data_IF_262457323245
#
_entry.id   IF_262457323245
#
_cell.length_a   1.000
_cell.length_b   1.000
_cell.length_c   1.000
_cell.angle_alpha   90.00
_cell.angle_beta   90.00
_cell.angle_gamma   90.00
#
_symmetry.space_group_name_H-M   'P 1'
#
loop_
_entity.id
_entity.type
_entity.pdbx_description
1 polymer ?
#
# COMPACT_ATOMS: atom_id res chain seq x y z
N UNK A 1 -13.82 0.58 -6.86
CA UNK A 1 -12.78 1.29 -7.69
C UNK A 1 -11.74 0.72 -9.04
N UNK A 2 -11.87 0.42 -10.03
CA UNK A 2 -10.50 0.08 -10.57
C UNK A 2 -9.04 0.29 -10.11
N UNK A 3 -8.48 -0.03 -10.32
CA UNK A 3 -6.72 -0.10 -10.68
C UNK A 3 -6.59 0.12 -11.36
N UNK A 4 -5.64 1.92 -11.58
CA UNK A 4 -4.67 1.91 -12.76
C UNK A 4 -4.04 0.93 -13.63
N UNK A 5 -3.56 0.32 -13.42
CA UNK A 5 -2.08 -0.94 -13.42
C UNK A 5 -3.27 -2.52 -13.02
N UNK A 6 -2.91 -2.79 -13.71
CA UNK A 6 -3.06 -4.45 -13.60
C UNK A 6 -1.96 -5.14 -12.00
N UNK A 7 -2.23 -6.24 -11.46
CA UNK A 7 -2.00 -6.74 -10.35
C UNK A 7 -0.86 -7.30 -11.22
N UNK A 8 -0.38 -7.99 -11.75
CA UNK A 8 0.43 -8.98 -12.06
C UNK A 8 1.71 -7.85 -13.23
N UNK A 9 1.05 -6.56 -13.72
CA UNK A 9 2.00 -5.47 -14.28
C UNK A 9 2.72 -4.73 -12.95
N UNK A 10 1.88 -4.51 -11.60
CA UNK A 10 1.98 -4.54 -10.45
C UNK A 10 3.54 -5.22 -9.55
N UNK A 11 2.95 -6.28 -9.75
CA UNK A 11 4.10 -6.89 -9.21
C UNK A 11 5.53 -7.07 -10.28
N UNK A 12 5.50 -6.59 -11.41
CA UNK A 12 6.48 -7.22 -12.29
C UNK A 12 7.54 -5.68 -12.62
N UNK A 13 6.83 -4.73 -11.79
CA UNK A 13 7.74 -3.50 -11.82
C UNK A 13 8.94 -3.79 -10.75
N UNK A 14 9.95 -3.15 -11.17
CA UNK A 14 11.12 -2.83 -10.19
C UNK A 14 10.77 -1.39 -9.54
N UNK A 15 11.36 -1.61 -8.48
CA UNK A 15 10.92 -0.27 -7.47
C UNK A 15 12.42 0.95 -8.05
N UNK A 16 13.21 0.67 -8.52
CA UNK A 16 14.17 1.58 -9.07
C UNK A 16 13.80 2.76 -10.31
N UNK A 17 12.64 1.72 -10.79
CA UNK A 17 11.31 2.51 -12.23
C UNK A 17 10.74 2.69 -11.72
N UNK A 18 10.06 2.57 -10.48
CA UNK A 18 8.77 3.40 -10.30
C UNK A 18 9.05 3.66 -8.78
N UNK A 19 9.42 5.02 -8.69
CA UNK A 19 9.35 5.13 -6.90
C UNK A 19 7.91 5.25 -6.15
N UNK A 20 7.24 4.98 -7.14
CA UNK A 20 5.51 5.26 -6.21
C UNK A 20 4.86 3.66 -6.13
N UNK A 21 6.23 2.68 -5.64
CA UNK A 21 5.64 1.31 -5.54
C UNK A 21 6.29 0.98 -3.94
N UNK A 22 5.58 0.51 -3.06
CA UNK A 22 6.64 0.15 -1.68
C UNK A 22 6.10 -1.19 -1.31
N UNK A 23 7.21 -2.12 -1.38
CA UNK A 23 6.18 -3.58 -1.33
C UNK A 23 6.71 -3.88 0.36
N UNK A 24 6.04 -4.45 1.45
CA UNK A 24 5.85 -4.53 2.46
C UNK A 24 5.50 -5.77 2.61
N UNK A 25 6.37 -6.90 3.35
CA UNK A 25 6.84 -8.37 3.37
C UNK A 25 5.71 -8.18 4.88
N UNK A 26 4.72 -7.92 5.73
CA UNK A 26 4.21 -7.57 6.27
C UNK A 26 3.25 -6.69 7.12
N UNK A 27 2.31 -6.71 7.59
CA UNK A 27 1.28 -5.35 8.42
C UNK A 27 1.79 -4.75 9.79
N UNK A 28 2.90 -3.90 8.66
CA UNK A 28 3.67 -3.24 10.22
C UNK A 28 2.96 -1.53 10.56
N UNK A 29 2.02 -1.57 10.77
CA UNK A 29 1.34 0.12 10.92
C UNK A 29 1.47 0.90 10.80
N UNK A 30 2.52 1.41 11.89
CA UNK A 30 3.73 2.66 11.67
C UNK A 30 4.39 2.93 10.67
N UNK A 31 5.22 1.68 10.01
CA UNK A 31 5.58 1.90 8.92
C UNK A 31 5.02 2.28 7.50
N UNK A 32 3.84 1.14 7.29
CA UNK A 32 2.82 1.59 6.23
C UNK A 32 2.40 2.86 6.39
N UNK A 33 1.89 3.31 7.52
CA UNK A 33 1.36 4.55 7.13
C UNK A 33 2.07 5.82 7.42
N UNK A 34 3.27 5.63 7.76
CA UNK A 34 4.78 6.69 7.21
C UNK A 34 4.23 6.52 5.17
N UNK A 35 4.32 5.67 4.97
CA UNK A 35 4.21 5.49 3.41
C UNK A 35 3.18 5.72 2.66
N UNK A 36 1.72 5.92 3.27
CA UNK A 36 0.50 6.23 3.20
C UNK A 36 0.85 7.78 2.92
N UNK A 37 1.34 8.41 4.18
CA UNK A 37 1.25 9.73 4.19
C UNK A 37 2.24 10.75 3.49
N UNK A 38 3.35 9.54 2.93
CA UNK A 38 3.99 10.49 2.00
C UNK A 38 3.55 10.51 0.71
N UNK A 39 3.06 9.19 0.67
CA UNK A 39 2.11 9.72 -0.90
C UNK A 39 0.67 10.25 -0.99
N UNK A 40 0.20 10.72 -0.02
CA UNK A 40 -0.68 11.05 0.08
C UNK A 40 -0.61 12.82 -0.33
N UNK A 41 1.00 13.27 0.41
CA UNK A 41 1.19 14.38 0.05
C UNK A 41 1.79 14.73 -1.09
N UNK A 42 2.36 13.38 -1.62
CA UNK A 42 3.01 13.46 -3.16
C UNK A 42 3.27 14.54 -3.29
N UNK A 43 4.66 14.79 -2.58
CA UNK A 43 5.65 15.74 -3.11
C UNK A 43 6.41 15.54 -4.25
N UNK A 44 6.75 14.78 -5.18
CA UNK A 44 7.21 14.51 -6.23
C UNK A 44 5.93 15.30 -7.34
N UNK A 45 4.79 15.10 -7.18
CA UNK A 45 3.54 15.17 -7.92
C UNK A 45 3.30 13.89 -9.01
N UNK A 46 3.50 12.94 -8.63
CA UNK A 46 2.56 11.70 -9.48
C UNK A 46 1.60 11.33 -8.89
N UNK A 47 1.03 12.11 -8.17
CA UNK A 47 -0.49 11.22 -8.27
C UNK A 47 -0.85 10.30 -6.85
N UNK A 48 0.29 10.06 -5.98
CA UNK A 48 0.43 9.20 -5.10
C UNK A 48 0.92 7.85 -5.04
N UNK A 49 0.80 6.52 -4.75
CA UNK A 49 1.62 5.61 -4.88
C UNK A 49 0.97 4.25 -4.63
N UNK A 50 1.49 3.18 -4.27
CA UNK A 50 0.77 1.97 -4.01
C UNK A 50 2.01 1.29 -3.00
N UNK A 51 1.33 0.71 -2.35
CA UNK A 51 1.57 -0.50 -1.21
C UNK A 51 0.99 -1.51 -1.01
N UNK A 52 2.34 -2.80 -1.14
CA UNK A 52 1.59 -3.82 -1.60
C UNK A 52 2.01 -4.32 0.20
N UNK A 53 1.12 -5.02 0.44
CA UNK A 53 0.99 -5.63 1.61
C UNK A 53 1.30 -7.30 1.50
N UNK A 54 2.45 -7.47 1.87
CA UNK A 54 2.09 -9.58 2.23
C UNK A 54 3.45 -9.99 0.76
N UNK A 55 4.45 -9.42 0.48
CA UNK A 55 5.42 -9.20 -0.96
C UNK A 55 6.38 -8.79 -0.23
N UNK A 56 7.24 -9.43 -0.50
CA UNK A 56 8.65 -9.32 -0.08
C UNK A 56 9.71 -8.69 -1.23
N UNK A 57 10.95 -7.51 -1.05
CA UNK A 57 11.05 -7.29 -2.47
C UNK A 57 12.80 -8.03 -2.55
N UNK A 58 12.81 -8.46 -4.04
CA UNK A 58 14.21 -9.59 -3.83
C UNK A 58 14.90 -8.47 -5.70
N UNK A 59 15.94 -7.79 -5.33
CA UNK A 59 16.40 -7.02 -6.48
C UNK A 59 15.49 -5.67 -7.17
N UNK A 60 14.92 -5.38 -6.05
CA UNK A 60 14.62 -4.40 -6.54
C UNK A 60 12.79 -4.72 -7.51
N UNK A 61 12.48 -6.20 -7.39
CA UNK A 61 11.22 -6.64 -8.10
C UNK A 61 10.49 -7.56 -7.09
N UNK A 62 9.23 -7.73 -7.00
CA UNK A 62 8.62 -7.94 -6.18
C UNK A 62 8.87 -10.02 -6.47
N UNK A 63 9.31 -10.68 -5.03
CA UNK A 63 10.05 -11.99 -4.97
C UNK A 63 8.80 -13.02 -4.85
N UNK A 64 8.43 -13.77 -5.96
CA UNK A 64 7.17 -14.63 -6.34
C UNK A 64 7.87 -16.28 -5.98
N UNK A 65 6.76 -17.11 -5.21
CA UNK A 65 5.63 -16.62 -4.57
C UNK A 65 5.67 -15.60 -3.63
N UNK A 66 4.49 -14.86 -3.84
CA UNK A 66 4.20 -14.25 -2.80
C UNK A 66 4.56 -14.42 -1.27
N UNK A 67 4.98 -14.03 -0.05
CA UNK A 67 4.45 -14.11 1.26
C UNK A 67 3.00 -14.26 1.34
N UNK A 68 2.19 -13.34 1.18
CA UNK A 68 0.68 -13.11 1.16
C UNK A 68 0.82 -12.78 3.02
N UNK A 69 -0.67 -12.34 3.08
CA UNK A 69 -1.41 -12.05 4.58
C UNK A 69 -1.86 -13.29 5.01
N UNK A 70 -2.38 -13.89 6.11
CA UNK A 70 -3.02 -14.88 6.37
C UNK A 70 -4.63 -14.41 6.09
N UNK A 71 -5.43 -15.09 5.64
CA UNK A 71 -6.61 -14.77 5.36
C UNK A 71 -7.56 -14.40 6.27
N UNK A 72 -7.46 -15.02 7.85
CA UNK A 72 -8.32 -14.45 8.64
C UNK A 72 -7.70 -12.92 9.48
N UNK A 73 -6.65 -12.64 8.91
CA UNK A 73 -6.15 -11.35 9.40
C UNK A 73 -6.63 -10.04 8.38
N UNK A 74 -7.43 -10.56 7.08
CA UNK A 74 -7.32 -9.59 6.36
C UNK A 74 -8.52 -8.69 7.15
N UNK A 75 -9.48 -8.84 7.71
CA UNK A 75 -10.51 -8.22 8.47
C UNK A 75 -9.66 -7.49 9.41
N UNK A 76 -9.05 -7.68 10.34
CA UNK A 76 -9.01 -7.39 11.67
C UNK A 76 -7.46 -6.23 11.40
N UNK A 77 -6.96 -5.99 10.03
CA UNK A 77 -6.37 -5.27 9.07
C UNK A 77 -6.86 -4.20 8.83
N UNK A 78 -8.02 -4.06 8.02
CA UNK A 78 -8.68 -3.49 7.56
C UNK A 78 -9.55 -2.80 8.50
N UNK A 79 -9.98 -3.06 9.80
CA UNK A 79 -10.51 -2.71 11.02
C UNK A 79 -9.51 -1.30 11.57
N UNK A 80 -8.23 -2.19 11.68
CA UNK A 80 -7.38 -1.67 12.18
C UNK A 80 -6.84 0.16 11.07
N UNK A 81 -7.34 -0.30 10.17
CA UNK A 81 -6.55 0.72 9.01
C UNK A 81 -7.46 2.04 9.18
N UNK A 82 -8.78 1.90 9.91
CA UNK A 82 -10.19 2.79 10.27
C UNK A 82 -9.18 3.76 10.86
N UNK A 83 -8.99 2.88 12.03
CA UNK A 83 -8.65 3.68 13.65
C UNK A 83 -7.14 4.80 13.11
N UNK A 84 -6.34 4.03 12.06
CA UNK A 84 -5.11 4.91 12.11
C UNK A 84 -5.23 5.57 10.80
N UNK A 85 -6.63 5.57 10.10
CA UNK A 85 -6.55 6.62 8.89
C UNK A 85 -7.60 8.19 9.38
N UNK A 86 -8.55 7.69 10.76
CA UNK A 86 -9.16 8.84 11.05
C UNK A 86 -7.80 9.40 12.23
N UNK A 87 -6.82 8.86 12.63
CA UNK A 87 -5.72 9.61 13.22
C UNK A 87 -4.48 10.30 12.20
N UNK A 88 -4.70 10.19 10.96
CA UNK A 88 -3.77 10.95 10.36
C UNK A 88 -4.71 12.61 10.06
N UNK A 89 -3.65 13.36 10.59
CA UNK A 89 -3.84 14.99 10.21
C UNK A 89 -3.84 16.04 9.17
N UNK A 90 -4.68 16.18 8.41
CA UNK A 90 -6.21 15.93 8.38
C UNK A 90 -6.17 14.41 8.51
N UNK A 91 -7.96 13.95 8.59
CA UNK A 91 -8.10 12.19 8.18
C UNK A 91 -7.97 12.15 6.75
N UNK A 92 -7.16 10.84 6.17
CA UNK A 92 -6.99 10.56 4.79
C UNK A 92 -7.00 8.58 4.97
N UNK A 93 -8.08 8.34 3.93
CA UNK A 93 -8.99 7.16 3.90
C UNK A 93 -7.78 6.73 2.54
N UNK A 94 -7.00 5.49 2.46
CA UNK A 94 -6.56 5.20 1.37
C UNK A 94 -7.58 3.87 1.12
N UNK A 95 -7.52 3.94 -0.25
CA UNK A 95 -8.30 2.48 -0.73
C UNK A 95 -7.60 1.51 -0.62
N UNK A 96 -8.69 0.33 -0.01
CA UNK A 96 -7.32 -1.32 0.39
C UNK A 96 -8.41 -2.30 -1.00
N UNK A 97 -7.45 -2.51 -1.05
CA UNK A 97 -8.30 -3.93 -2.14
C UNK A 97 -7.75 -5.35 -1.42
N UNK A 98 -8.01 -6.34 -0.83
CA UNK A 98 -7.48 -7.10 -0.74
C UNK A 98 -7.67 -8.30 -2.19
N UNK A 99 -6.14 -9.23 -2.54
CA UNK A 99 -6.42 -9.10 -3.82
C UNK A 99 -5.58 -11.04 -3.47
N UNK A 100 -6.03 -11.85 -4.41
CA UNK A 100 -5.85 -13.20 -4.26
C UNK A 100 -3.96 -13.39 -5.18
N UNK A 101 -2.89 -13.79 -5.47
CA UNK A 101 -2.08 -13.70 -5.82
C UNK A 101 -1.32 -15.08 -5.08
N UNK A 102 -1.25 -16.02 -6.20
CA UNK A 102 0.25 -17.25 -6.26
C UNK A 102 -0.67 -18.24 -4.96
N UNK A 103 -2.10 -18.54 -4.72
CA UNK A 103 -3.16 -18.91 -4.45
C UNK A 103 -2.94 -18.45 -2.49
N UNK A 104 -2.23 -17.02 -2.40
CA UNK A 104 -2.15 -16.54 -1.05
C UNK A 104 -3.31 -14.92 -1.01
N UNK A 105 -3.35 -14.75 0.00
CA UNK A 105 -3.80 -13.11 -0.25
C UNK A 105 -2.84 -11.60 0.50
N UNK A 106 -2.96 -10.98 -0.71
CA UNK A 106 -2.47 -9.81 -0.34
C UNK A 106 -3.05 -8.57 -0.29
N UNK A 107 -2.63 -7.22 0.69
CA UNK A 107 -3.21 -6.23 0.52
C UNK A 107 -2.68 -5.12 -0.53
N UNK A 108 -3.35 -4.59 -1.31
CA UNK A 108 -2.59 -3.35 -2.02
C UNK A 108 -3.57 -2.48 -1.68
N UNK A 109 -2.90 -1.34 -0.91
CA UNK A 109 -3.41 0.04 -0.60
C UNK A 109 -2.72 1.18 -1.89
N UNK A 110 -3.84 1.64 -2.04
CA UNK A 110 -3.47 3.05 -3.01
C UNK A 110 -3.88 4.51 -2.51
N UNK A 111 -2.89 4.47 -2.30
CA UNK A 111 -2.58 6.14 -1.81
C UNK A 111 -2.52 7.21 -2.75
N UNK A 112 -3.89 7.96 -3.40
CA UNK A 112 -3.46 8.96 -4.03
C UNK A 112 -3.25 10.39 -3.73
N UNK A 113 -3.17 11.32 -4.02
CA UNK A 113 -2.33 12.64 -4.20
C UNK A 113 -3.66 12.81 -3.17
N UNK A 114 -3.84 13.23 -1.81
CA UNK A 114 -4.70 14.12 -1.22
C UNK A 114 -4.85 15.38 -1.50
N UNK A 115 -6.48 15.88 -1.01
CA UNK A 115 -6.85 17.44 -1.35
C UNK A 115 -6.45 18.01 -0.29
N UNK A 116 -6.15 17.62 0.69
CA UNK A 116 -6.20 18.45 2.05
C UNK A 116 -4.55 18.80 2.71
N UNK A 117 -3.59 18.30 1.74
CA UNK A 117 -2.19 18.45 2.37
C UNK A 117 -2.07 19.80 2.88
N UNK A 118 -0.43 19.84 4.00
CA UNK A 118 0.34 18.52 4.48
C UNK A 118 -0.93 17.70 5.08
N UNK A 119 -0.50 16.33 4.84
CA UNK A 119 -0.82 15.15 6.09
C UNK A 119 0.17 14.88 7.05
N UNK A 120 0.04 14.81 8.07
CA UNK A 120 0.67 14.52 9.12
C UNK A 120 0.35 13.09 9.87
N UNK A 121 1.56 12.29 9.58
CA UNK A 121 1.17 10.86 10.17
C UNK A 121 1.06 10.31 11.48
N UNK A 122 0.28 9.56 12.11
CA UNK A 122 -0.61 9.23 13.65
C UNK A 122 0.52 8.95 14.24
#
# INVERSE_FOLDING_TARGET
MELEIGIEDLLSKRRIESDRIEWKAGWNPDDIYHSVCAFANDYNNDGGGYIVVGVEEQNGIAKRPVKGVPEHMLDFIQKEMVGYNNMISPPYFPQVVPTEVDGKWILLIVARAGQQRPYKSP
#
